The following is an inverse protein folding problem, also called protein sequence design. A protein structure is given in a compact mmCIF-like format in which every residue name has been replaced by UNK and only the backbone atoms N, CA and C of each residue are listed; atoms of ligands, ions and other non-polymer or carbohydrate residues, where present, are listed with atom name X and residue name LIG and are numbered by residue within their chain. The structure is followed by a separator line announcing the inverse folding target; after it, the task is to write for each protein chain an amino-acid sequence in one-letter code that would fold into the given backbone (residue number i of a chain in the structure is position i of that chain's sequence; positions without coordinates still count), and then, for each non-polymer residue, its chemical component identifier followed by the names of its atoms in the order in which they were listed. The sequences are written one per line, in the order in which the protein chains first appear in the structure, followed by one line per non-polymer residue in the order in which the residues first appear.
data_IF_190261564817
#
_entry.id   IF_190261564817
#
_cell.length_a   1.000
_cell.length_b   1.000
_cell.length_c   1.000
_cell.angle_alpha   90.00
_cell.angle_beta   90.00
_cell.angle_gamma   90.00
#
_symmetry.space_group_name_H-M   'P 1'
#
loop_
_entity.id
_entity.type
_entity.pdbx_description
1 polymer ?
#
# COMPACT_ATOMS: atom_id res chain seq x y z
N UNK A 1 -1.21 19.95 30.23
CA UNK A 1 0.56 18.63 29.84
C UNK A 1 -0.94 18.69 28.91
N UNK A 2 -0.07 18.62 27.57
CA UNK A 2 -0.69 18.33 26.68
C UNK A 2 -1.90 17.22 26.36
N UNK A 3 -3.28 17.58 26.10
CA UNK A 3 -4.09 16.25 26.04
C UNK A 3 -3.41 14.87 24.97
N UNK A 4 -3.42 13.54 25.85
CA UNK A 4 -2.83 12.54 24.88
C UNK A 4 -3.32 12.54 23.04
N UNK A 5 -2.94 12.86 22.40
CA UNK A 5 -3.43 12.64 21.06
C UNK A 5 -4.51 11.00 20.73
N UNK A 6 -5.91 10.81 21.19
CA UNK A 6 -6.59 9.86 20.43
C UNK A 6 -6.18 9.42 19.11
N UNK A 7 -5.26 8.84 18.36
CA UNK A 7 -4.96 8.37 17.22
C UNK A 7 -6.73 7.73 17.16
N UNK A 8 -6.92 6.66 17.61
CA UNK A 8 -7.93 5.87 17.45
C UNK A 8 -9.58 7.03 17.33
N UNK A 9 -9.68 7.98 18.03
CA UNK A 9 -10.88 8.98 17.80
C UNK A 9 -10.49 10.16 16.15
N UNK A 10 -9.14 10.13 15.87
CA UNK A 10 -8.90 10.74 14.43
C UNK A 10 -9.44 9.65 13.36
N UNK A 11 -9.38 8.52 13.78
CA UNK A 11 -9.56 7.57 12.87
C UNK A 11 -10.93 7.30 12.90
N UNK A 12 -12.08 7.51 13.39
CA UNK A 12 -13.21 7.59 13.48
C UNK A 12 -13.84 8.75 12.24
N UNK A 13 -12.91 9.75 12.68
CA UNK A 13 -13.08 10.90 11.75
C UNK A 13 -13.19 11.21 10.33
N UNK A 14 -11.37 10.32 9.96
CA UNK A 14 -11.03 9.37 8.63
C UNK A 14 -12.03 8.78 8.00
N UNK A 15 -12.22 7.41 8.87
CA UNK A 15 -13.80 6.71 8.56
C UNK A 15 -14.55 7.12 8.09
N UNK A 16 -15.34 8.28 8.75
CA UNK A 16 -16.45 8.96 8.34
C UNK A 16 -16.26 9.93 6.98
N UNK A 17 -15.56 10.68 6.85
CA UNK A 17 -14.94 10.83 5.52
C UNK A 17 -14.51 10.35 4.45
N UNK A 18 -14.28 8.91 4.82
CA UNK A 18 -14.24 7.73 3.42
C UNK A 18 -15.70 7.40 2.86
N UNK A 19 -16.62 7.79 3.96
CA UNK A 19 -17.93 7.27 3.38
C UNK A 19 -18.75 8.71 3.27
N UNK A 20 -18.04 9.20 2.85
CA UNK A 20 -19.25 10.76 2.80
C UNK A 20 -18.93 10.70 1.20
N UNK A 21 -19.77 11.42 0.74
CA UNK A 21 -20.22 11.88 -0.50
C UNK A 21 -19.88 10.62 -1.96
N UNK A 22 -20.68 9.23 -1.47
CA UNK A 22 -20.40 8.06 -2.27
C UNK A 22 -21.14 8.34 -3.39
N UNK A 23 -21.48 8.32 -4.21
CA UNK A 23 -22.41 8.33 -5.71
C UNK A 23 -23.57 7.46 -5.64
N UNK A 24 -24.95 7.47 -4.65
CA UNK A 24 -25.59 6.97 -5.22
C UNK A 24 -26.06 5.89 -6.00
N UNK A 25 -25.40 5.38 -7.24
CA UNK A 25 -24.98 4.69 -8.22
C UNK A 25 -25.15 3.10 -7.45
N UNK A 26 -25.82 2.30 -7.66
CA UNK A 26 -25.96 1.06 -6.65
C UNK A 26 -24.90 -0.02 -7.00
N UNK A 27 -24.05 0.24 -8.02
CA UNK A 27 -23.14 -1.09 -8.38
C UNK A 27 -22.34 0.07 -7.64
N UNK A 28 -21.57 1.13 -7.49
CA UNK A 28 -20.77 1.58 -7.08
C UNK A 28 -21.06 2.03 -5.47
N UNK A 29 -22.04 2.28 -5.04
CA UNK A 29 -22.28 1.99 -3.42
C UNK A 29 -21.67 0.80 -2.75
N UNK A 30 -21.93 -0.81 -4.03
CA UNK A 30 -22.39 -2.38 -3.29
C UNK A 30 -20.75 -2.14 -2.74
N UNK A 31 -20.03 -1.78 -4.26
CA UNK A 31 -18.45 -1.97 -4.48
C UNK A 31 -17.89 -1.15 -3.60
N UNK A 32 -18.06 0.20 -3.46
CA UNK A 32 -17.39 0.42 -2.40
C UNK A 32 -17.62 0.42 -1.00
N UNK A 33 -18.85 0.10 -0.77
CA UNK A 33 -18.82 -0.61 0.86
C UNK A 33 -18.16 -1.47 1.22
N UNK A 34 -18.17 -2.73 -0.13
CA UNK A 34 -17.56 -3.33 0.17
C UNK A 34 -15.85 -3.99 0.43
N UNK A 35 -15.12 -2.95 0.21
CA UNK A 35 -14.01 -2.48 -0.12
C UNK A 35 -13.69 -1.86 1.30
N UNK A 36 -14.65 -0.83 1.81
CA UNK A 36 -14.52 -0.16 3.12
C UNK A 36 -15.24 -1.09 3.89
N UNK A 37 -15.63 -1.73 4.20
CA UNK A 37 -16.05 -3.13 5.18
C UNK A 37 -15.32 -3.54 6.29
N UNK A 38 -14.19 -3.91 5.79
CA UNK A 38 -12.88 -4.09 6.34
C UNK A 38 -11.84 -3.32 6.82
N UNK A 39 -11.70 -1.80 7.74
CA UNK A 39 -10.56 -1.40 7.24
C UNK A 39 -9.23 -2.11 8.16
N UNK A 40 -8.57 -2.05 7.50
CA UNK A 40 -6.98 -2.90 7.94
C UNK A 40 -6.30 -2.10 8.80
N UNK A 41 -5.09 -1.94 9.63
CA UNK A 41 -4.56 -1.43 10.68
C UNK A 41 -4.46 0.27 9.95
N UNK A 42 -4.83 0.69 9.35
CA UNK A 42 -4.36 1.76 8.57
C UNK A 42 -3.50 2.78 9.06
N UNK A 43 -2.33 2.36 8.89
CA UNK A 43 -0.99 2.54 8.95
C UNK A 43 -0.44 4.01 9.00
N UNK A 44 -0.61 3.98 7.23
CA UNK A 44 -0.73 5.12 6.26
C UNK A 44 -1.15 6.30 6.56
N UNK A 45 -2.49 6.47 7.11
CA UNK A 45 -3.26 7.35 8.15
C UNK A 45 -2.86 8.11 9.41
N UNK A 46 -2.55 6.72 9.89
CA UNK A 46 -2.08 6.95 11.36
C UNK A 46 -0.65 7.49 11.00
N UNK A 47 0.36 7.38 10.44
CA UNK A 47 1.24 8.32 10.27
C UNK A 47 1.18 9.63 9.52
N UNK A 48 0.19 9.95 8.57
CA UNK A 48 -0.24 10.93 8.54
C UNK A 48 -0.86 11.86 9.32
N UNK A 49 -1.16 11.68 10.44
CA UNK A 49 -2.27 11.85 11.43
C UNK A 49 -0.79 12.61 12.63
N UNK A 50 -0.02 10.91 13.44
CA UNK A 50 0.81 11.58 13.98
C UNK A 50 2.11 12.82 13.47
N UNK A 51 2.49 12.85 11.94
CA UNK A 51 3.49 14.12 11.34
C UNK A 51 2.76 15.04 11.77
N UNK A 52 1.46 15.09 11.28
CA UNK A 52 0.67 16.32 11.51
C UNK A 52 0.31 17.09 13.13
N UNK A 53 0.39 16.21 14.01
CA UNK A 53 0.23 16.33 14.97
C UNK A 53 1.24 17.73 15.88
N UNK A 54 1.95 18.17 15.18
CA UNK A 54 2.98 18.88 15.39
C UNK A 54 2.18 20.17 15.57
N UNK A 55 1.39 20.70 15.05
CA UNK A 55 0.54 21.84 15.05
C UNK A 55 -1.22 21.39 14.49
N UNK A 56 -1.26 21.57 16.04
CA UNK A 56 -2.76 20.75 16.02
C UNK A 56 -3.89 21.71 15.31
N UNK A 57 -3.36 23.29 14.89
CA UNK A 57 -4.27 24.47 13.85
C UNK A 57 -4.87 23.62 12.91
N UNK A 58 -4.67 22.59 12.32
CA UNK A 58 -5.07 22.55 10.85
C UNK A 58 -6.61 21.35 11.17
N UNK A 59 -7.43 21.30 12.03
CA UNK A 59 -8.55 20.44 12.31
C UNK A 59 -8.92 19.65 11.46
N UNK A 60 -9.78 19.65 10.51
CA UNK A 60 -10.45 18.89 9.78
C UNK A 60 -9.27 18.70 8.56
N UNK A 61 -8.39 19.23 8.07
CA UNK A 61 -7.27 19.07 7.02
C UNK A 61 -7.16 17.80 7.31
N UNK A 62 -6.48 17.06 8.46
CA UNK A 62 -5.22 16.55 8.54
C UNK A 62 -6.22 15.00 8.54
N UNK A 63 -7.50 15.34 9.19
CA UNK A 63 -8.63 13.98 8.53
C UNK A 63 -8.62 13.70 7.43
N UNK A 64 -9.07 14.71 6.72
CA UNK A 64 -9.08 14.75 4.73
C UNK A 64 -7.73 14.07 4.35
N UNK A 65 -6.83 14.96 4.52
CA UNK A 65 -5.23 14.21 3.87
C UNK A 65 -5.40 12.80 4.57
N UNK A 66 -5.71 12.27 5.80
CA UNK A 66 -5.15 11.13 6.01
C UNK A 66 -6.71 10.12 5.19
N UNK A 67 -7.70 10.62 5.35
CA UNK A 67 -8.92 9.80 3.75
C UNK A 67 -8.33 9.59 2.79
N UNK A 68 -7.33 11.06 2.07
CA UNK A 68 -6.71 10.80 0.75
C UNK A 68 -6.07 9.77 0.83
N UNK A 69 -4.83 9.72 1.32
CA UNK A 69 -3.60 8.21 1.89
C UNK A 69 -4.34 7.53 1.63
N UNK A 70 -5.68 6.87 2.09
CA UNK A 70 -6.38 5.74 2.91
C UNK A 70 -7.04 5.33 1.43
N UNK A 71 -7.66 6.41 0.45
CA UNK A 71 -8.02 6.11 -0.55
C UNK A 71 -6.99 5.37 -1.62
N UNK A 72 -6.18 6.09 -1.94
CA UNK A 72 -4.88 6.24 -2.74
C UNK A 72 -4.63 4.33 -2.47
N UNK A 73 -4.31 4.35 -0.78
CA UNK A 73 -3.55 2.62 -0.58
C UNK A 73 -4.77 2.12 -0.98
N UNK A 74 -5.94 2.10 -1.09
CA UNK A 74 -7.32 0.74 -1.14
C UNK A 74 -7.62 0.70 -2.57
N UNK A 75 -7.41 1.76 -3.39
CA UNK A 75 -7.19 1.67 -4.86
C UNK A 75 -6.07 1.20 -5.23
N UNK A 76 -5.04 0.84 -4.95
CA UNK A 76 -3.43 0.45 -5.42
C UNK A 76 -3.82 -1.07 -4.90
N UNK A 77 -4.74 -1.45 -3.83
CA UNK A 77 -4.95 -3.08 -3.59
C UNK A 77 -5.95 -3.38 -4.54
N UNK A 78 -6.71 -2.83 -4.62
CA UNK A 78 -7.85 -3.23 -5.63
C UNK A 78 -7.54 -3.48 -6.76
N UNK A 79 -6.11 -2.84 -7.42
CA UNK A 79 -5.74 -3.15 -8.80
C UNK A 79 -4.65 -4.48 -8.77
N UNK A 80 -4.33 -4.21 -7.57
CA UNK A 80 -3.41 -5.11 -7.07
C UNK A 80 -4.20 -6.85 -7.07
N UNK A 81 -5.37 -6.76 -6.38
CA UNK A 81 -5.69 -8.13 -6.33
C UNK A 81 -5.84 -8.59 -7.71
N UNK A 82 -6.47 -7.48 -8.70
CA UNK A 82 -6.55 -7.85 -10.30
C UNK A 82 -5.06 -8.20 -11.64
N UNK A 83 -4.11 -7.53 -11.07
CA UNK A 83 -2.91 -8.05 -11.29
C UNK A 83 -2.10 -9.15 -10.94
N UNK A 84 -3.01 -9.75 -9.74
CA UNK A 84 -2.22 -10.83 -8.73
C UNK A 84 -2.99 -11.64 -8.70
N UNK A 85 -4.49 -11.51 -10.13
CA UNK A 85 -5.22 -12.50 -9.97
C UNK A 85 -5.90 -13.27 -8.51
N UNK A 86 -5.57 -12.38 -7.31
CA UNK A 86 -5.87 -12.68 -5.48
C UNK A 86 -7.27 -13.43 -5.60
N UNK A 87 -7.67 -14.41 -4.80
CA UNK A 87 -8.91 -14.73 -4.66
C UNK A 87 -9.50 -14.03 -3.53
N UNK A 88 -8.44 -13.61 -2.39
CA UNK A 88 -8.58 -13.01 -0.89
C UNK A 88 -7.98 -11.85 -0.96
N UNK A 89 -8.49 -11.06 0.05
CA UNK A 89 -7.90 -9.92 0.61
C UNK A 89 -8.70 -9.70 1.77
N UNK A 90 -7.77 -9.64 2.89
CA UNK A 90 -8.08 -9.57 4.28
C UNK A 90 -8.72 -10.16 4.79
N UNK A 91 -8.92 -11.92 4.46
CA UNK A 91 -9.73 -12.95 4.90
C UNK A 91 -11.14 -13.18 4.59
N UNK A 92 -11.40 -12.01 3.27
CA UNK A 92 -12.73 -12.23 2.22
C UNK A 92 -12.09 -12.48 0.76
N UNK A 93 -13.35 -12.72 0.32
CA UNK A 93 -12.85 -12.68 -1.11
C UNK A 93 -12.83 -11.32 -1.91
N UNK A 94 -11.75 -11.31 -2.85
CA UNK A 94 -11.51 -10.00 -3.49
C UNK A 94 -12.71 -9.25 -4.57
N UNK A 95 -12.52 -7.98 -5.06
CA UNK A 95 -13.22 -7.73 -5.58
C UNK A 95 -13.79 -8.24 -6.78
N UNK A 96 -12.30 -8.49 -7.30
CA UNK A 96 -13.02 -9.20 -8.96
C UNK A 96 -13.08 -10.77 -9.02
N UNK A 97 -12.92 -11.40 -7.60
CA UNK A 97 -13.06 -12.91 -7.44
C UNK A 97 -14.71 -12.39 -6.92
N UNK A 98 -15.47 -11.32 -6.89
CA UNK A 98 -17.33 -11.80 -6.16
C UNK A 98 -17.62 -10.42 -7.60
N UNK A 99 -17.29 -10.12 -8.07
CA UNK A 99 -17.57 -9.32 -9.35
C UNK A 99 -16.96 -9.81 -9.97
N UNK A 100 -15.91 -9.04 -11.24
CA UNK A 100 -15.20 -9.31 -12.91
C UNK A 100 -13.74 -8.15 -12.18
N UNK A 101 -12.93 -8.74 -13.20
CA UNK A 101 -11.69 -7.98 -13.05
C UNK A 101 -11.69 -6.37 -13.65
N UNK A 102 -12.85 -6.44 -14.41
CA UNK A 102 -13.63 -4.93 -14.77
C UNK A 102 -14.07 -4.16 -14.24
N UNK A 103 -15.02 -4.88 -12.65
CA UNK A 103 -15.27 -4.29 -12.02
C UNK A 103 -13.58 -3.20 -10.84
N UNK A 104 -13.33 -4.24 -10.92
CA UNK A 104 -11.55 -3.97 -10.10
C UNK A 104 -10.89 -3.11 -10.45
N UNK A 105 -10.83 -2.96 -11.77
CA UNK A 105 -10.00 -2.06 -12.46
C UNK A 105 -11.05 -0.64 -12.46
N UNK A 106 -11.96 -0.75 -12.75
CA UNK A 106 -13.23 0.90 -12.92
C UNK A 106 -13.53 0.93 -11.51
N UNK A 107 -13.38 0.13 -10.25
CA UNK A 107 -13.81 0.85 -8.66
C UNK A 107 -12.31 1.39 -8.50
N UNK A 108 -11.56 0.43 -8.64
CA UNK A 108 -9.82 1.50 -8.21
C UNK A 108 -9.73 2.93 -8.51
N UNK A 109 -9.94 2.94 -10.04
CA UNK A 109 -10.19 4.09 -10.82
C UNK A 109 -11.17 5.38 -10.42
N UNK A 110 -12.59 4.89 -9.84
CA UNK A 110 -13.18 5.47 -9.26
C UNK A 110 -12.73 6.09 -7.80
N UNK A 111 -11.99 5.08 -7.27
CA UNK A 111 -11.49 5.31 -6.13
C UNK A 111 -10.35 6.47 -6.20
N UNK A 112 -9.42 6.46 -7.21
CA UNK A 112 -8.23 7.22 -7.47
C UNK A 112 -8.94 8.61 -7.72
N UNK A 113 -9.51 8.62 -8.51
CA UNK A 113 -10.47 10.01 -8.78
C UNK A 113 -10.79 11.05 -8.09
N UNK A 114 -11.44 9.70 -7.05
CA UNK A 114 -11.98 10.69 -5.80
C UNK A 114 -11.07 11.23 -4.58
N UNK A 115 -9.72 10.13 -4.23
CA UNK A 115 -8.54 10.87 -3.87
C UNK A 115 -8.09 11.54 -4.48
N UNK A 116 -7.94 12.55 -5.83
CA UNK A 116 -7.35 13.53 -6.82
C UNK A 116 -8.42 14.58 -5.75
N UNK A 117 -9.66 14.46 -6.68
CA UNK A 117 -10.95 15.38 -6.31
C UNK A 117 -10.31 16.01 -5.03
N UNK A 118 -10.14 15.41 -3.65
CA UNK A 118 -10.30 15.24 -2.21
C UNK A 118 -8.92 16.32 -2.31
N UNK A 119 -7.72 15.62 -3.31
CA UNK A 119 -6.24 16.34 -3.03
C UNK A 119 -6.61 17.98 -3.28
N UNK A 120 -7.13 17.73 -4.58
CA UNK A 120 -7.82 19.63 -4.88
C UNK A 120 -8.23 20.75 -4.25
N UNK A 121 -9.33 19.85 -3.49
CA UNK A 121 -10.09 20.51 -2.46
C UNK A 121 -9.51 20.75 -1.44
N UNK A 122 -8.25 19.75 -0.80
CA UNK A 122 -7.20 20.20 -0.01
C UNK A 122 -6.99 21.70 0.18
N UNK A 123 -6.47 21.89 -1.39
CA UNK A 123 -5.51 23.70 -1.64
C UNK A 123 -4.28 23.35 -1.37
N UNK A 124 -3.19 22.62 -1.46
CA UNK A 124 -1.91 22.17 -0.89
C UNK A 124 -0.79 22.00 -1.97
N UNK A 125 -0.69 22.98 -2.84
CA UNK A 125 0.05 22.56 -4.21
C UNK A 125 1.36 21.28 -3.95
N UNK A 126 1.91 21.53 -2.35
CA UNK A 126 2.99 20.80 -2.08
C UNK A 126 2.56 19.16 -1.81
N UNK A 127 1.37 19.26 -1.34
CA UNK A 127 0.81 17.65 -0.46
C UNK A 127 0.31 17.27 -2.22
N UNK A 128 -0.24 17.76 -3.13
CA UNK A 128 -0.69 17.45 -4.52
C UNK A 128 0.51 16.88 -4.86
N UNK A 129 1.37 17.38 -5.61
CA UNK A 129 3.04 17.09 -5.79
C UNK A 129 3.40 15.99 -5.18
N UNK A 130 3.60 15.69 -3.86
CA UNK A 130 4.02 14.67 -3.24
C UNK A 130 3.13 13.04 -3.23
N UNK A 131 1.99 13.89 -3.30
CA UNK A 131 1.34 12.65 -3.76
C UNK A 131 0.76 12.08 -5.40
N UNK A 132 0.97 12.67 -6.24
CA UNK A 132 0.75 12.60 -7.52
C UNK A 132 2.45 11.57 -8.33
N UNK A 133 3.34 12.41 -7.52
CA UNK A 133 4.73 11.46 -7.63
C UNK A 133 4.89 10.03 -6.73
N UNK A 134 4.58 10.13 -5.83
CA UNK A 134 4.35 8.99 -5.14
C UNK A 134 3.44 7.58 -5.93
N UNK A 135 1.81 8.10 -6.32
CA UNK A 135 0.80 7.44 -6.85
C UNK A 135 2.16 6.74 -8.35
N UNK A 136 2.56 7.91 -8.87
CA UNK A 136 3.54 7.41 -10.23
C UNK A 136 4.28 6.39 -9.61
N UNK A 137 5.13 6.81 -8.93
CA UNK A 137 6.70 5.93 -8.49
C UNK A 137 5.67 4.85 -8.02
N UNK A 138 4.40 4.37 -7.30
CA UNK A 138 4.04 2.77 -7.31
C UNK A 138 4.35 2.28 -8.09
N UNK A 139 3.03 2.67 -9.25
CA UNK A 139 2.62 2.23 -10.41
C UNK A 139 4.22 1.65 -11.29
N UNK A 140 5.07 2.79 -11.03
CA UNK A 140 6.84 2.18 -11.62
C UNK A 140 6.88 0.89 -11.00
N UNK A 141 6.55 0.99 -9.90
CA UNK A 141 7.20 0.12 -8.80
C UNK A 141 6.74 -1.52 -9.36
N UNK A 142 5.66 -1.39 -9.59
CA UNK A 142 4.34 -2.52 -9.76
C UNK A 142 5.14 -3.06 -11.16
N UNK A 143 5.26 -2.17 -11.96
CA UNK A 143 5.61 -2.73 -13.72
C UNK A 143 7.10 -3.07 -13.75
N UNK A 144 8.35 -2.76 -12.50
CA UNK A 144 8.91 -3.32 -12.16
C UNK A 144 9.15 -4.62 -11.42
N UNK A 145 8.02 -4.93 -10.68
CA UNK A 145 8.23 -6.16 -10.07
C UNK A 145 7.69 -7.13 -11.30
N UNK A 146 6.66 -6.76 -12.26
CA UNK A 146 6.22 -7.37 -13.09
C UNK A 146 6.99 -8.25 -14.18
N UNK A 147 8.05 -6.79 -14.48
CA UNK A 147 9.19 -7.17 -15.32
C UNK A 147 10.54 -8.03 -14.75
N UNK A 148 10.52 -8.14 -13.47
CA UNK A 148 11.12 -9.14 -12.63
C UNK A 148 10.31 -10.87 -12.38
N UNK A 149 9.41 -11.24 -12.76
CA UNK A 149 8.63 -12.27 -12.60
C UNK A 149 9.89 -13.28 -13.01
N UNK A 150 10.25 -14.23 -12.15
CA UNK A 150 10.67 -15.20 -12.15
C UNK A 150 12.77 -15.59 -12.75
N UNK A 151 13.26 -14.09 -12.52
CA UNK A 151 14.34 -13.34 -12.93
C UNK A 151 15.33 -13.83 -11.71
N UNK A 152 16.10 -14.86 -11.19
CA UNK A 152 16.40 -15.42 -10.38
C UNK A 152 17.57 -14.91 -10.15
N UNK A 153 18.27 -13.82 -10.96
CA UNK A 153 19.70 -13.09 -11.17
C UNK A 153 19.12 -11.64 -10.81
N UNK A 154 18.32 -11.00 -10.45
CA UNK A 154 17.66 -10.13 -9.46
C UNK A 154 18.71 -9.24 -8.54
N UNK A 155 19.25 -8.22 -8.28
CA UNK A 155 20.38 -7.60 -7.62
C UNK A 155 19.10 -7.15 -6.29
N UNK A 156 19.99 -7.58 -5.18
CA UNK A 156 19.40 -7.03 -4.12
C UNK A 156 19.24 -5.59 -4.12
N UNK A 157 20.21 -4.54 -4.72
CA UNK A 157 19.44 -3.33 -4.32
C UNK A 157 18.35 -3.16 -6.02
N UNK A 158 17.90 -4.12 -6.66
CA UNK A 158 16.59 -4.11 -7.22
C UNK A 158 15.20 -4.02 -6.49
N UNK A 159 15.40 -5.33 -5.72
CA UNK A 159 14.93 -6.06 -4.62
C UNK A 159 14.34 -4.63 -3.81
N UNK A 160 15.61 -4.14 -3.27
CA UNK A 160 14.90 -2.34 -2.12
C UNK A 160 14.05 -1.52 -3.20
N UNK A 161 14.83 -1.51 -4.51
CA UNK A 161 13.73 -0.71 -5.29
C UNK A 161 12.49 -0.81 -5.07
N UNK A 162 11.77 -2.08 -5.63
CA UNK A 162 10.70 -2.58 -5.41
C UNK A 162 9.91 -2.35 -4.26
N UNK A 163 10.64 -2.91 -3.20
CA UNK A 163 10.02 -2.54 -2.06
C UNK A 163 10.17 -0.92 -1.39
N UNK A 164 10.51 -0.35 -1.81
CA UNK A 164 10.68 1.31 -1.95
C UNK A 164 9.51 1.52 -2.04
N UNK A 165 9.10 1.14 -3.94
CA UNK A 165 8.45 1.97 -4.95
C UNK A 165 7.12 1.37 -4.57
N UNK A 166 6.94 -0.08 -4.48
CA UNK A 166 5.29 -0.27 -3.95
C UNK A 166 5.47 -0.29 -2.72
N UNK A 167 5.77 0.16 -1.56
CA UNK A 167 5.43 0.08 -0.18
C UNK A 167 5.92 1.14 0.31
N UNK A 168 7.30 1.23 0.77
CA UNK A 168 7.77 2.45 1.29
C UNK A 168 7.57 4.08 0.87
N UNK A 169 7.16 3.82 -0.14
CA UNK A 169 6.69 5.20 -1.40
C UNK A 169 5.99 6.02 -0.67
N UNK A 170 4.72 5.06 -0.25
CA UNK A 170 3.29 5.80 0.48
C UNK A 170 3.27 5.76 1.81
N UNK A 171 4.21 5.09 2.80
CA UNK A 171 4.56 5.28 3.49
C UNK A 171 4.90 6.76 3.91
N UNK A 172 6.69 6.91 3.27
CA UNK A 172 7.74 8.08 2.82
C UNK A 172 6.53 9.43 2.72
N UNK A 173 5.55 9.41 1.78
CA UNK A 173 4.75 10.34 1.64
C UNK A 173 3.34 10.81 1.93
N UNK A 174 3.31 9.77 3.05
CA UNK A 174 2.23 9.63 4.02
C UNK A 174 2.41 10.58 5.79
N UNK A 175 3.71 10.08 5.94
CA UNK A 175 4.53 11.21 6.72
C UNK A 175 5.04 12.37 6.45
N UNK A 176 5.67 12.57 5.24
CA UNK A 176 5.51 14.00 4.51
C UNK A 176 5.09 14.75 4.73
N UNK A 177 3.76 14.41 3.65
CA UNK A 177 2.26 15.31 3.97
C UNK A 177 1.67 15.69 4.83
N UNK A 178 2.14 14.77 6.18
CA UNK A 178 1.47 15.19 7.57
C UNK A 178 2.43 16.35 8.00
N UNK A 179 3.61 15.93 7.78
CA UNK A 179 4.59 17.07 8.26
C UNK A 179 4.66 18.53 7.27
N UNK A 180 4.04 18.26 6.31
CA UNK A 180 3.77 19.73 5.47
C UNK A 180 2.81 20.56 5.40
N UNK A 181 1.53 19.48 5.98
CA UNK A 181 0.40 20.26 5.99
C UNK A 181 0.62 21.25 6.98
N UNK A 182 0.96 20.77 8.56
CA UNK A 182 1.28 21.44 9.71
C UNK A 182 2.50 22.45 9.60
N UNK A 183 3.15 22.97 8.29
CA UNK A 183 4.20 23.55 8.23
C UNK A 183 5.36 23.59 8.91
N UNK A 184 5.53 22.28 8.76
CA UNK A 184 7.12 21.94 10.17
C UNK A 184 8.20 22.55 9.52
N UNK A 185 9.17 22.59 10.38
CA UNK A 185 10.65 22.75 9.72
C UNK A 185 10.92 21.52 8.94
N UNK A 186 11.92 22.36 8.08
CA UNK A 186 12.55 20.89 6.41
C UNK A 186 13.58 19.94 7.63
N UNK A 187 13.92 20.26 8.62
CA UNK A 187 14.70 18.81 9.55
C UNK A 187 13.47 17.80 9.56
N UNK A 188 12.41 18.41 9.99
CA UNK A 188 11.57 17.46 10.73
C UNK A 188 11.14 16.71 9.72
N UNK A 189 10.62 17.32 8.42
CA UNK A 189 9.96 16.72 7.44
C UNK A 189 10.72 16.08 7.01
N UNK A 190 12.20 16.05 7.10
CA UNK A 190 13.14 15.19 6.28
C UNK A 190 13.69 14.03 6.95
N UNK A 191 13.46 14.44 8.36
CA UNK A 191 13.79 12.95 9.27
C UNK A 191 12.37 11.83 9.26
N UNK A 192 11.53 12.92 9.25
CA UNK A 192 9.94 11.58 9.56
C UNK A 192 9.67 11.00 8.69
N UNK A 193 10.09 11.56 6.96
CA UNK A 193 9.94 10.93 5.79
C UNK A 193 11.04 9.74 5.41
N UNK A 194 12.28 10.29 6.12
CA UNK A 194 13.16 9.21 6.08
C UNK A 194 13.10 8.17 6.80
N UNK A 195 12.64 8.16 8.23
CA UNK A 195 12.11 7.53 9.00
C UNK A 195 10.75 6.80 8.31
N UNK A 196 9.80 7.21 8.19
CA UNK A 196 8.16 6.69 7.83
C UNK A 196 8.73 5.40 6.09
N UNK A 197 9.96 5.99 4.85
CA UNK A 197 10.36 5.09 4.08
C UNK A 197 11.13 3.76 4.48
N UNK A 198 11.77 3.95 6.03
CA UNK A 198 12.13 2.85 6.31
C UNK A 198 11.48 1.44 7.16
N UNK A 199 10.38 2.31 7.43
CA UNK A 199 9.29 1.74 8.02
C UNK A 199 9.11 0.95 7.11
N UNK A 200 8.55 1.72 5.90
CA UNK A 200 7.55 0.90 5.03
C UNK A 200 8.47 -0.46 4.28
N UNK A 201 9.85 -0.12 3.92
CA UNK A 201 10.92 -1.16 3.24
C UNK A 201 10.82 -2.35 4.20
N UNK A 202 10.74 -1.89 5.82
CA UNK A 202 10.77 -3.02 7.15
C UNK A 202 9.34 -3.94 6.85
N UNK A 203 8.37 -2.98 6.80
CA UNK A 203 7.07 -3.33 6.55
C UNK A 203 7.36 -4.64 5.53
N UNK A 204 7.27 -4.40 4.26
CA UNK A 204 7.57 -4.63 3.29
C UNK A 204 8.03 -6.35 3.17
N UNK A 205 9.54 -6.29 3.62
CA UNK A 205 10.49 -7.55 3.97
C UNK A 205 9.65 -8.54 5.24
N UNK A 206 8.97 -7.52 6.17
CA UNK A 206 8.25 -8.55 7.18
C UNK A 206 6.71 -9.56 6.52
N UNK A 207 6.22 -8.92 5.34
CA UNK A 207 4.92 -9.19 4.62
C UNK A 207 5.98 -10.29 3.74
N UNK A 208 7.11 -10.29 2.95
CA UNK A 208 7.51 -11.33 2.68
C UNK A 208 7.77 -12.66 3.26
N UNK A 209 8.19 -12.24 4.51
CA UNK A 209 8.86 -13.21 5.06
C UNK A 209 7.62 -14.08 5.99
N UNK A 210 6.30 -13.36 6.17
CA UNK A 210 5.23 -14.04 6.72
C UNK A 210 4.75 -14.97 5.75
N UNK A 211 4.83 -14.54 4.47
CA UNK A 211 4.26 -15.63 3.01
C UNK A 211 4.96 -16.76 2.99
N UNK A 212 5.99 -17.10 3.61
CA UNK A 212 6.77 -18.36 4.28
C UNK A 212 7.07 -19.03 5.13
N UNK A 213 6.46 -18.26 6.05
CA UNK A 213 6.46 -18.71 7.41
C UNK A 213 5.35 -18.51 8.11
N UNK A 214 4.14 -18.31 7.73
CA UNK A 214 2.95 -18.12 8.57
C UNK A 214 1.98 -19.11 7.71
N UNK A 215 1.13 -19.79 9.09
CA UNK A 215 0.41 -20.76 8.91
C UNK A 215 -0.82 -20.09 8.37
N UNK A 216 -1.93 -21.00 7.54
CA UNK A 216 -2.52 -19.63 6.76
C UNK A 216 -3.86 -19.36 7.67
N UNK A 217 -4.49 -19.58 9.02
CA UNK A 217 -4.74 -19.09 9.91
C UNK A 217 -4.53 -17.82 10.29
N UNK A 218 -2.89 -17.37 10.33
CA UNK A 218 -2.46 -16.28 10.72
C UNK A 218 -2.67 -15.18 9.70
N UNK A 219 -2.63 -15.75 8.59
CA UNK A 219 -2.28 -14.57 7.89
C UNK A 219 -3.42 -14.18 6.77
N UNK A 220 -4.19 -15.07 6.94
CA UNK A 220 -5.33 -15.42 5.98
C UNK A 220 -5.33 -15.17 4.32
N UNK A 221 -4.36 -15.63 3.65
CA UNK A 221 -3.91 -16.14 2.85
C UNK A 221 -3.09 -17.82 2.75
N UNK A 222 -3.14 -18.37 1.40
CA UNK A 222 -2.07 -19.36 1.16
C UNK A 222 -0.69 -18.80 1.41
N UNK A 223 0.13 -20.15 2.22
CA UNK A 223 1.17 -19.76 2.12
C UNK A 223 2.31 -19.66 0.69
N UNK A 224 3.74 -19.32 0.66
CA UNK A 224 4.10 -19.55 -0.51
C UNK A 224 3.30 -19.15 -1.29
N UNK A 225 2.51 -18.04 -1.88
CA UNK A 225 2.01 -17.39 -2.74
C UNK A 225 2.42 -16.43 -3.45
N UNK A 226 3.84 -15.61 -2.56
CA UNK A 226 5.31 -15.32 -4.09
C UNK A 226 5.62 -16.20 -4.49
N UNK A 227 6.12 -17.31 -3.89
CA UNK A 227 6.78 -18.51 -5.06
C UNK A 227 5.55 -18.58 -6.26
N UNK A 228 4.33 -19.02 -5.85
CA UNK A 228 3.70 -19.38 -6.94
C UNK A 228 3.21 -18.64 -8.28
N UNK A 229 3.67 -17.22 -7.44
CA UNK A 229 3.67 -15.93 -8.42
C UNK A 229 4.90 -15.85 -9.44
N UNK A 230 5.79 -16.69 -8.66
CA UNK A 230 7.42 -16.06 -9.73
C UNK A 230 7.97 -15.45 -9.17
N UNK A 231 7.19 -14.64 -8.10
CA UNK A 231 7.74 -13.32 -7.43
C UNK A 231 9.58 -13.67 -6.62
N UNK A 232 10.62 -13.02 -6.76
CA UNK A 232 11.82 -12.99 -5.97
C UNK A 232 11.43 -11.83 -4.90
N UNK A 233 11.27 -12.54 -4.02
CA UNK A 233 11.09 -11.76 -2.95
C UNK A 233 12.61 -11.98 -1.65
N UNK A 234 12.75 -11.69 -0.44
CA UNK A 234 13.83 -10.98 0.06
C UNK A 234 14.54 -12.86 0.62
N UNK A 235 13.25 -13.45 1.72
CA UNK A 235 13.71 -14.54 1.75
C UNK A 235 13.88 -15.68 0.42
N UNK A 236 13.60 -15.51 -0.73
CA UNK A 236 13.86 -16.53 -1.73
C UNK A 236 15.34 -16.24 -2.41
N UNK A 237 15.56 -14.61 -2.54
CA UNK A 237 16.87 -14.00 -2.94
C UNK A 237 17.86 -14.49 -1.82
N UNK A 238 17.71 -14.40 -0.87
CA UNK A 238 18.65 -14.98 0.43
C UNK A 238 19.09 -16.65 0.50
N UNK A 239 18.14 -17.14 0.69
CA UNK A 239 17.65 -18.49 0.38
C UNK A 239 18.42 -18.75 -1.13
N UNK A 240 18.16 -18.51 -2.27
CA UNK A 240 19.15 -18.43 -3.68
C UNK A 240 20.60 -18.77 -3.81
N UNK A 241 21.08 -17.36 -3.29
CA UNK A 241 22.35 -16.95 -3.16
C UNK A 241 23.37 -17.67 -1.77
N UNK A 242 22.34 -18.46 -1.19
CA UNK A 242 23.33 -19.50 0.36
C UNK A 242 23.38 -20.74 -0.09
N UNK A 243 22.38 -21.41 -1.20
CA UNK A 243 21.90 -22.29 -1.85
C UNK A 243 23.15 -22.91 -2.09
N UNK A 244 23.87 -23.99 -1.88
CA UNK A 244 24.47 -25.34 -2.41
C UNK A 244 23.91 -25.25 -3.98
N UNK A 245 25.11 -25.77 -5.10
CA UNK A 245 24.69 -26.58 -6.22
C UNK A 245 23.43 -27.09 -6.17
N UNK A 246 23.75 -28.43 -5.53
CA UNK A 246 22.82 -29.01 -5.73
C UNK A 246 21.54 -28.61 -5.54
N UNK A 247 20.72 -27.56 -4.67
CA UNK A 247 19.22 -26.77 -4.10
C UNK A 247 19.26 -26.20 -4.74
N UNK A 248 20.31 -25.57 -6.17
CA UNK A 248 19.37 -24.89 -7.27
C UNK A 248 19.06 -26.37 -8.18
N UNK A 249 19.17 -27.37 -8.55
CA UNK A 249 18.60 -28.20 -9.37
C UNK A 249 17.39 -28.60 -8.68
N UNK A 250 16.83 -28.38 -7.75
CA UNK A 250 15.03 -28.31 -7.07
C UNK A 250 14.57 -27.12 -7.59
N UNK A 251 15.35 -25.94 -7.39
CA UNK A 251 14.90 -24.88 -7.87
C UNK A 251 14.01 -24.35 -9.30
N UNK A 252 14.75 -25.13 -10.16
CA UNK A 252 14.43 -25.04 -11.78
C UNK A 252 13.11 -25.97 -11.60
N UNK A 253 12.62 -26.79 -11.16
CA UNK A 253 11.82 -27.59 -11.31
C UNK A 253 10.22 -26.70 -10.71
N UNK A 254 10.55 -26.07 -9.89
CA UNK A 254 9.05 -25.63 -9.27
C UNK A 254 8.80 -23.67 -9.75
N UNK A 255 9.11 -23.32 -10.60
CA UNK A 255 9.29 -21.81 -10.49
C UNK A 255 8.29 -22.04 -12.03
N UNK A 256 7.04 -21.61 -12.14
CA UNK A 256 6.17 -21.43 -13.32
C UNK A 256 6.95 -20.56 -14.52
N UNK A 257 7.17 -20.91 -15.36
CA UNK A 257 7.97 -20.24 -17.08
C UNK A 257 6.42 -19.46 -17.52
N UNK A 258 6.63 -18.20 -17.52
CA UNK A 258 5.95 -17.24 -18.38
C UNK A 258 5.42 -18.59 -19.51
N UNK A 259 4.06 -18.61 -19.62
CA UNK A 259 2.99 -19.01 -20.75
C UNK A 259 3.06 -18.02 -21.17
N UNK A 260 3.52 -17.81 -22.60
CA UNK A 260 3.58 -16.88 -23.64
C UNK A 260 2.18 -16.93 -23.94
#
# INVERSE_FOLDING_TARGET
MPEKVSINNDLKEVNTLLRKNIIKEKTISNLYDYIFKKNGKQLRARLSLISSSVDRRQGKKRYKLAAIIELLHNATLVHDDVVDDSPTRRGVKSVNNIWTNAHGVLIGDYIYSKAFMLMVELGNSKILEELSSATNDISKGELIQLDAIGNKDISLSKLEDISYFKTGRLFEASARCGALLSDSKASYIKNISECAKNLGIVFQIKDDLLDYLGQENTIGKPAFQDIKEGKVTYPFYFAYKNAGIEAVSYTHLTLPTKVS
#
